data_IF_301122283222
#
_entry.id   IF_301122283222
#
_cell.length_a   1.000
_cell.length_b   1.000
_cell.length_c   1.000
_cell.angle_alpha   90.00
_cell.angle_beta   90.00
_cell.angle_gamma   90.00
#
_symmetry.space_group_name_H-M   'P 1'
#
loop_
_entity.id
_entity.type
_entity.pdbx_description
1 polymer ?
#
# COMPACT_ATOMS: atom_id res chain seq x y z
N UNK A 1 14.94 4.81 1.00
CA UNK A 1 13.49 4.36 0.92
C UNK A 1 12.37 5.19 0.45
N UNK A 2 10.74 5.19 0.14
CA UNK A 2 9.91 5.81 0.34
C UNK A 2 8.58 5.04 1.34
N UNK A 3 8.13 5.99 1.98
CA UNK A 3 7.18 4.99 3.45
C UNK A 3 5.96 5.83 2.67
N UNK A 4 4.53 5.26 2.23
CA UNK A 4 3.41 5.69 2.81
C UNK A 4 3.21 5.15 3.96
N UNK A 5 2.70 6.33 4.79
CA UNK A 5 2.55 5.97 6.00
C UNK A 5 0.70 6.15 6.60
N UNK A 6 -0.33 4.95 6.81
CA UNK A 6 -1.79 5.08 6.92
C UNK A 6 -2.29 5.38 5.48
N UNK A 7 -2.03 5.24 4.52
CA UNK A 7 -2.71 5.42 2.91
C UNK A 7 -3.76 4.84 2.79
N UNK A 8 -3.93 3.46 2.72
CA UNK A 8 -5.26 2.87 2.80
C UNK A 8 -6.03 3.34 4.31
N UNK A 9 -5.47 3.20 5.51
CA UNK A 9 -6.43 3.69 6.78
C UNK A 9 -7.26 5.02 6.33
N UNK A 10 -6.29 6.43 5.83
CA UNK A 10 -6.67 7.95 5.66
C UNK A 10 -7.65 8.15 4.39
N UNK A 11 -7.81 6.94 3.74
CA UNK A 11 -8.22 7.30 2.47
C UNK A 11 -9.97 6.70 2.95
N UNK A 12 -10.93 7.84 1.90
CA UNK A 12 -11.90 8.44 2.05
C UNK A 12 -13.08 7.00 1.92
N UNK A 13 -12.66 6.02 0.91
CA UNK A 13 -12.98 4.76 0.80
C UNK A 13 -13.18 3.82 1.95
N UNK A 14 -12.20 4.07 2.70
CA UNK A 14 -12.32 3.36 3.81
C UNK A 14 -13.05 1.42 3.69
N UNK A 15 -14.04 1.43 4.23
CA UNK A 15 -14.53 -0.09 3.57
C UNK A 15 -14.92 -0.78 2.24
N UNK A 16 -15.03 0.65 1.70
CA UNK A 16 -15.26 0.51 0.18
C UNK A 16 -14.11 -0.25 -0.76
N UNK A 17 -12.78 -0.39 -0.10
CA UNK A 17 -11.81 -1.08 -0.71
C UNK A 17 -11.68 -2.60 -0.85
N UNK A 18 -13.33 -3.07 -0.15
CA UNK A 18 -13.25 -4.30 -0.02
C UNK A 18 -13.55 -4.98 -1.52
N UNK A 19 -14.36 -3.90 -2.35
CA UNK A 19 -14.64 -4.29 -3.71
C UNK A 19 -13.82 -4.78 -4.58
N UNK A 20 -12.14 -4.67 -4.38
CA UNK A 20 -11.22 -5.30 -4.77
C UNK A 20 -11.23 -6.77 -4.75
N UNK A 21 -12.07 -7.16 -3.67
CA UNK A 21 -12.16 -8.68 -3.82
C UNK A 21 -13.33 -9.07 -4.98
N UNK A 22 -13.86 -8.25 -4.86
CA UNK A 22 -14.89 -8.61 -6.23
C UNK A 22 -14.53 -9.01 -7.49
N UNK A 23 -12.96 -7.79 -7.58
CA UNK A 23 -12.26 -8.14 -8.99
C UNK A 23 -11.43 -9.28 -8.89
N UNK A 24 -11.07 -9.58 -7.44
CA UNK A 24 -10.01 -10.70 -7.53
C UNK A 24 -11.16 -11.70 -7.88
N UNK A 25 -12.52 -12.08 -7.52
CA UNK A 25 -13.53 -12.88 -7.69
C UNK A 25 -13.71 -13.41 -9.25
N UNK A 26 -13.36 -12.27 -10.20
CA UNK A 26 -13.93 -12.22 -11.28
C UNK A 26 -12.26 -12.63 -12.27
N UNK A 27 -11.51 -12.58 -11.68
CA UNK A 27 -9.71 -12.51 -11.61
C UNK A 27 -9.71 -14.25 -11.72
N UNK A 28 -10.24 -14.90 -10.93
CA UNK A 28 -10.06 -16.25 -10.06
C UNK A 28 -8.71 -16.14 -9.50
N UNK A 29 -8.59 -14.46 -8.46
CA UNK A 29 -7.23 -14.65 -7.32
C UNK A 29 -7.47 -15.08 -5.54
N UNK A 30 -8.96 -15.23 -5.72
CA UNK A 30 -9.57 -15.86 -4.28
C UNK A 30 -9.30 -16.66 -3.81
N UNK A 31 -8.73 -17.50 -2.85
CA UNK A 31 -8.39 -18.79 -2.23
C UNK A 31 -9.88 -18.85 -1.64
N UNK A 32 -10.39 -20.09 -1.25
CA UNK A 32 -10.59 -20.38 0.31
C UNK A 32 -10.97 -19.70 1.39
N UNK A 33 -9.76 -19.03 2.04
CA UNK A 33 -9.87 -18.47 3.12
C UNK A 33 -10.69 -16.97 2.86
N UNK A 34 -10.80 -16.32 1.60
CA UNK A 34 -11.36 -15.05 2.12
C UNK A 34 -12.39 -14.40 2.81
N UNK A 35 -12.60 -13.47 3.35
CA UNK A 35 -14.40 -12.66 3.84
C UNK A 35 -15.20 -13.17 2.95
N UNK A 36 -16.40 -13.73 3.44
CA UNK A 36 -17.37 -14.05 2.40
C UNK A 36 -18.12 -12.18 2.70
N UNK A 37 -18.71 -12.26 1.92
CA UNK A 37 -19.68 -10.78 1.90
C UNK A 37 -18.68 -9.43 1.49
N UNK A 38 -18.73 -9.27 0.66
CA UNK A 38 -17.75 -8.35 -0.11
C UNK A 38 -18.72 -7.36 -0.91
N UNK A 39 -18.90 -5.69 -1.25
CA UNK A 39 -19.96 -5.24 -2.21
C UNK A 39 -19.42 -5.39 -3.44
N UNK A 40 -20.49 -5.53 -4.22
CA UNK A 40 -20.53 -5.07 -5.94
C UNK A 40 -19.94 -3.75 -5.96
N UNK A 41 -18.86 -3.61 -7.46
CA UNK A 41 -18.69 -2.48 -7.61
C UNK A 41 -19.80 -1.87 -8.32
N UNK A 42 -20.24 -0.79 -8.02
CA UNK A 42 -21.12 0.31 -8.50
C UNK A 42 -20.80 1.43 -8.46
N UNK A 43 -20.66 1.95 -9.64
CA UNK A 43 -20.39 3.38 -10.31
C UNK A 43 -20.31 4.22 -8.97
N UNK A 44 -21.46 5.01 -9.00
CA UNK A 44 -22.76 6.10 -8.50
C UNK A 44 -21.77 5.77 -7.40
N UNK A 45 -21.14 4.73 -6.60
CA UNK A 45 -20.77 4.78 -5.30
C UNK A 45 -19.62 4.33 -4.59
N UNK A 46 -18.33 4.38 -6.02
CA UNK A 46 -17.20 3.95 -5.69
C UNK A 46 -16.70 4.86 -6.68
N UNK A 47 -17.75 6.15 -6.91
CA UNK A 47 -16.76 6.73 -7.91
C UNK A 47 -15.02 7.90 -7.62
N UNK A 48 -15.32 7.96 -6.46
CA UNK A 48 -13.43 8.00 -5.48
C UNK A 48 -12.76 7.18 -5.89
N UNK A 49 -12.94 5.41 -6.18
CA UNK A 49 -11.91 4.77 -6.10
C UNK A 49 -11.32 5.08 -7.43
N UNK A 50 -11.67 5.65 -8.52
CA UNK A 50 -10.95 6.18 -9.44
C UNK A 50 -9.33 6.99 -8.93
N UNK A 51 -9.98 8.44 -8.23
CA UNK A 51 -8.48 8.83 -7.62
C UNK A 51 -8.03 8.52 -6.80
N UNK A 52 -8.22 7.25 -5.84
CA UNK A 52 -7.49 6.60 -4.69
C UNK A 52 -6.56 5.69 -5.36
N UNK A 53 -7.11 4.95 -7.00
CA UNK A 53 -6.64 3.77 -7.50
C UNK A 53 -5.24 4.65 -8.21
N UNK A 54 -5.93 6.02 -8.84
CA UNK A 54 -4.87 6.92 -9.46
C UNK A 54 -3.59 7.13 -8.67
N UNK A 55 -3.74 7.67 -6.91
CA UNK A 55 -3.15 8.55 -5.94
C UNK A 55 -1.96 7.45 -5.98
N UNK A 56 -2.85 5.86 -5.64
CA UNK A 56 -2.26 4.72 -5.68
C UNK A 56 -0.59 4.70 -6.54
N UNK A 57 -1.28 4.31 -7.76
CA UNK A 57 -0.41 4.54 -9.26
C UNK A 57 0.59 5.38 -9.47
N UNK A 58 0.09 6.36 -9.29
CA UNK A 58 1.83 7.89 -8.71
C UNK A 58 1.98 7.41 -7.86
N UNK A 59 2.08 6.72 -6.68
CA UNK A 59 3.24 6.45 -5.69
C UNK A 59 3.76 5.42 -6.10
N UNK A 60 3.52 4.15 -6.42
CA UNK A 60 3.99 3.26 -6.88
C UNK A 60 5.32 3.11 -8.45
N UNK A 61 4.56 3.92 -9.13
CA UNK A 61 5.28 4.64 -10.58
C UNK A 61 6.27 5.73 -10.29
N UNK A 62 6.13 6.54 -9.55
CA UNK A 62 6.95 7.88 -9.10
C UNK A 62 8.17 7.26 -8.31
N UNK A 63 8.18 6.25 -7.47
CA UNK A 63 8.98 5.92 -6.23
C UNK A 63 10.12 5.42 -7.07
N UNK A 64 11.73 6.03 -7.11
CA UNK A 64 12.88 5.42 -7.52
C UNK A 64 13.32 4.55 -7.02
N UNK A 65 12.99 4.14 -5.64
CA UNK A 65 13.60 3.51 -4.60
C UNK A 65 12.80 2.33 -4.20
N UNK A 66 12.92 1.66 -3.15
CA UNK A 66 12.16 0.76 -2.02
C UNK A 66 11.19 1.55 -1.33
N UNK A 67 9.70 1.18 -2.08
CA UNK A 67 8.57 1.73 -1.40
C UNK A 67 7.92 0.36 -0.23
N UNK A 68 7.20 1.04 1.02
CA UNK A 68 7.20 0.73 1.91
C UNK A 68 5.77 1.09 2.12
N UNK A 69 4.48 0.38 2.45
CA UNK A 69 3.42 0.36 3.06
C UNK A 69 3.52 0.13 4.64
N UNK A 70 3.02 1.39 5.66
CA UNK A 70 2.83 0.65 7.02
C UNK A 70 1.30 1.52 6.86
N UNK A 71 0.85 1.26 7.72
CA UNK A 71 -0.31 0.89 8.40
C UNK A 71 -0.45 0.45 9.66
N UNK A 72 -1.26 1.17 10.41
CA UNK A 72 -1.05 0.84 11.68
C UNK A 72 -2.55 0.10 12.09
N UNK A 73 -3.66 0.03 11.03
CA UNK A 73 -5.20 -0.31 11.04
C UNK A 73 -5.03 -1.28 9.47
N UNK A 74 -5.26 -2.74 9.99
CA UNK A 74 -5.37 -3.47 8.32
C UNK A 74 -6.87 -3.90 7.82
N UNK A 75 -7.54 -2.97 8.14
CA UNK A 75 -8.95 -3.54 8.28
C UNK A 75 -9.45 -3.09 6.77
N UNK A 76 -9.29 -1.62 6.61
CA UNK A 76 -9.37 -0.86 5.19
C UNK A 76 -7.77 -1.17 3.95
N UNK A 77 -6.60 -1.78 4.63
CA UNK A 77 -5.62 -1.88 3.58
C UNK A 77 -5.53 -3.11 3.20
N UNK A 78 -6.48 -4.37 4.00
CA UNK A 78 -6.63 -5.66 3.84
C UNK A 78 -6.76 -6.09 2.55
N UNK A 79 -7.71 -5.47 1.93
CA UNK A 79 -8.09 -6.25 0.19
C UNK A 79 -7.11 -5.93 -0.48
N UNK A 80 -6.02 -4.59 -0.54
CA UNK A 80 -5.23 -4.49 -1.34
C UNK A 80 -4.23 -5.07 -0.75
N UNK A 81 -3.73 -5.69 -0.03
CA UNK A 81 -2.73 -6.73 0.64
C UNK A 81 -2.64 -7.81 -0.07
N UNK A 82 -3.69 -8.54 0.20
CA UNK A 82 -4.38 -10.12 0.03
C UNK A 82 -4.05 -9.54 -1.10
N UNK A 83 -4.63 -8.93 -2.33
CA UNK A 83 -4.71 -8.81 -3.79
C UNK A 83 -3.06 -8.41 -4.01
N UNK A 84 -2.55 -7.64 -3.62
CA UNK A 84 -0.74 -8.11 -4.26
C UNK A 84 0.05 -9.68 -3.67
N UNK A 85 -0.36 -9.92 -2.08
CA UNK A 85 0.04 -11.29 -2.13
C UNK A 85 -0.05 -12.23 -2.77
N UNK A 86 -1.56 -12.24 -3.44
CA UNK A 86 -1.93 -13.60 -4.46
C UNK A 86 -1.72 -13.23 -5.75
N UNK A 87 -0.80 -11.77 -5.74
CA UNK A 87 0.25 -11.91 -7.51
C UNK A 87 1.50 -12.28 -7.24
N UNK A 88 2.18 -12.10 -5.86
CA UNK A 88 3.13 -12.79 -5.45
C UNK A 88 4.17 -11.30 -5.32
N UNK A 89 3.83 -10.16 -5.00
CA UNK A 89 4.33 -8.78 -5.66
C UNK A 89 5.25 -7.90 -4.58
N UNK A 90 4.91 -8.68 -3.52
CA UNK A 90 5.28 -7.86 -1.75
C UNK A 90 5.74 -8.77 -1.52
N UNK A 91 6.59 -8.53 -0.53
CA UNK A 91 6.94 -9.27 0.71
C UNK A 91 6.41 -8.25 1.89
N UNK A 92 5.77 -9.33 3.20
CA UNK A 92 5.46 -8.80 4.24
C UNK A 92 6.25 -8.98 5.67
N UNK A 93 6.84 -7.82 6.25
CA UNK A 93 7.34 -8.36 7.52
C UNK A 93 6.73 -7.67 8.18
N UNK A 94 7.13 -7.93 9.42
CA UNK A 94 6.90 -6.69 11.18
C UNK A 94 7.97 -6.21 11.22
N UNK A 95 7.35 -5.05 11.65
CA UNK A 95 8.23 -3.52 11.91
C UNK A 95 9.37 -4.41 13.49
N UNK A 96 10.57 -3.82 12.74
CA UNK A 96 11.76 -4.61 13.57
C UNK A 96 12.93 -3.52 13.66
N UNK A 97 13.73 -3.97 14.85
CA UNK A 97 15.05 -2.69 14.71
C UNK A 97 15.91 -2.91 13.15
N UNK A 98 15.69 -4.28 12.83
CA UNK A 98 16.56 -4.40 11.42
C UNK A 98 16.23 -3.90 10.27
N UNK A 99 14.68 -3.67 10.24
CA UNK A 99 13.93 -2.98 8.99
C UNK A 99 14.13 -1.32 9.42
N UNK A 100 14.06 -1.00 10.60
CA UNK A 100 14.28 0.19 10.91
C UNK A 100 15.81 0.81 10.47
N UNK A 101 16.99 0.29 10.60
CA UNK A 101 18.09 -0.21 10.32
C UNK A 101 18.50 -0.17 8.69
N UNK A 102 17.60 -0.76 8.37
CA UNK A 102 17.55 -1.05 6.93
C UNK A 102 17.13 0.17 6.15
N UNK A 103 15.90 0.99 6.38
CA UNK A 103 15.41 2.00 6.44
C UNK A 103 16.21 3.31 5.84
N UNK A 104 17.49 3.67 7.23
CA UNK A 104 18.19 4.24 7.65
C UNK A 104 19.61 4.11 7.10
N UNK A 105 20.26 5.48 5.83
CA UNK A 105 21.33 5.52 5.85
C UNK A 105 21.89 6.53 6.72
N UNK A 106 23.19 5.87 7.41
CA UNK A 106 23.97 6.87 8.31
C UNK A 106 24.60 7.84 7.31
N UNK A 107 24.81 9.02 7.53
CA UNK A 107 25.02 9.83 6.92
C UNK A 107 26.32 10.62 7.65
N UNK A 108 27.44 10.74 7.23
CA UNK A 108 28.63 11.20 7.89
C UNK A 108 28.59 12.73 7.72
N UNK A 109 29.06 13.52 8.77
CA UNK A 109 29.19 15.01 9.07
C UNK A 109 29.54 15.47 7.89
N UNK A 110 30.68 14.82 7.09
CA UNK A 110 31.29 15.54 5.79
C UNK A 110 30.19 14.98 4.48
N UNK A 111 29.26 14.05 4.62
CA UNK A 111 28.85 14.01 3.80
C UNK A 111 27.15 15.39 3.77
N UNK A 112 26.68 15.75 5.08
CA UNK A 112 26.37 16.58 5.15
C UNK A 112 26.93 17.97 4.90
N UNK A 113 28.15 18.20 5.47
CA UNK A 113 29.14 19.18 5.02
C UNK A 113 28.69 19.39 3.30
N UNK A 114 28.99 18.31 2.36
CA UNK A 114 29.33 18.82 0.93
C UNK A 114 28.00 18.94 0.52
N UNK A 115 26.90 18.40 0.83
CA UNK A 115 25.30 19.05 0.01
C UNK A 115 25.00 20.03 1.19
N UNK A 116 25.39 20.63 1.87
CA UNK A 116 24.72 22.24 2.60
C UNK A 116 25.34 22.81 1.61
N UNK A 117 26.54 23.03 1.27
CA UNK A 117 27.10 24.43 0.34
C UNK A 117 25.86 24.10 -0.86
N UNK A 118 25.06 25.30 -0.90
CA UNK A 118 24.51 26.29 -1.96
C UNK A 118 24.95 27.25 -2.56
#
# INVERSE_FOLDING_TARGET
DVLLYNFFSTSPLKNHWRVIYQFMEKKNLLNVHHPSGFPRFEETKHLILCSELKQLYVAITRTRQRLWFCETDDEFSKPMFDYWKSLGLVQTRQIDSSIIQSMGVASTAEEWKIRGIK
#
